data_IF_627107518102
#
_entry.id   IF_627107518102
#
_cell.length_a   1.000
_cell.length_b   1.000
_cell.length_c   1.000
_cell.angle_alpha   90.00
_cell.angle_beta   90.00
_cell.angle_gamma   90.00
#
_symmetry.space_group_name_H-M   'P 1'
#
loop_
_entity.id
_entity.type
_entity.pdbx_description
1 polymer ?
#
# COMPACT_ATOMS: atom_id res chain seq x y z
N UNK A 1 -7.20 -15.93 -0.50
CA UNK A 1 -5.91 -16.65 -1.56
C UNK A 1 -4.47 -15.21 -0.59
N UNK A 2 -4.21 -16.30 0.09
CA UNK A 2 -2.73 -15.45 0.60
C UNK A 2 -1.66 -16.66 0.26
N UNK A 3 -0.27 -15.58 -0.73
CA UNK A 3 0.91 -16.23 -0.80
C UNK A 3 1.58 -16.76 0.25
N UNK A 4 2.36 -17.91 -0.18
CA UNK A 4 3.19 -18.63 1.24
C UNK A 4 4.43 -18.71 0.57
N UNK A 5 4.63 -18.31 -0.83
CA UNK A 5 5.95 -18.81 -1.08
C UNK A 5 6.50 -18.12 -2.63
N UNK A 6 7.28 -17.60 -3.19
CA UNK A 6 7.80 -17.66 -4.25
C UNK A 6 9.36 -18.24 -4.43
N UNK A 7 9.09 -18.88 -5.62
CA UNK A 7 10.76 -19.21 -6.70
C UNK A 7 10.99 -18.75 -8.15
N UNK A 8 12.13 -18.24 -7.68
CA UNK A 8 12.13 -17.30 -9.13
C UNK A 8 13.83 -17.93 -8.88
N UNK A 9 13.78 -18.76 -11.02
CA UNK A 9 15.10 -19.27 -11.40
C UNK A 9 15.80 -17.85 -12.18
N UNK A 10 14.90 -18.30 -13.16
CA UNK A 10 16.34 -17.07 -14.03
C UNK A 10 15.44 -15.91 -14.60
N UNK A 11 14.91 -14.73 -13.95
CA UNK A 11 14.20 -13.57 -14.35
C UNK A 11 14.82 -11.86 -13.60
N UNK A 12 15.06 -11.21 -15.24
CA UNK A 12 15.49 -9.98 -15.04
C UNK A 12 16.69 -10.09 -14.14
N UNK A 13 16.83 -9.64 -12.67
CA UNK A 13 17.79 -9.50 -12.05
C UNK A 13 17.98 -10.46 -10.98
N UNK A 14 17.09 -11.69 -11.00
CA UNK A 14 17.08 -12.48 -9.84
C UNK A 14 17.23 -13.97 -10.60
N UNK A 15 18.34 -14.63 -9.49
CA UNK A 15 18.43 -16.08 -9.87
C UNK A 15 18.42 -17.13 -9.05
N UNK A 16 17.71 -18.10 -9.03
CA UNK A 16 17.86 -18.70 -8.23
C UNK A 16 17.52 -18.40 -6.59
N UNK A 17 16.47 -17.72 -7.01
CA UNK A 17 15.96 -16.79 -5.40
C UNK A 17 14.94 -17.86 -4.82
N UNK A 18 14.98 -18.26 -3.67
CA UNK A 18 13.29 -18.78 -3.02
C UNK A 18 12.87 -17.85 -1.85
N UNK A 19 11.78 -17.68 -2.03
CA UNK A 19 11.41 -17.05 -1.02
C UNK A 19 10.27 -17.72 -0.06
N UNK A 20 10.47 -17.75 1.17
CA UNK A 20 8.99 -18.29 2.33
C UNK A 20 8.19 -16.77 2.86
N UNK A 21 7.71 -17.20 2.03
CA UNK A 21 6.20 -16.12 3.14
C UNK A 21 5.20 -16.85 4.24
N UNK A 22 6.33 -18.08 5.35
CA UNK A 22 5.31 -18.15 5.97
C UNK A 22 5.89 -17.69 7.40
N UNK A 23 5.26 -17.76 8.45
CA UNK A 23 6.11 -18.14 9.83
C UNK A 23 6.88 -19.05 10.22
N UNK A 24 8.26 -18.56 10.84
CA UNK A 24 9.00 -19.50 11.07
C UNK A 24 8.74 -20.36 11.90
N UNK A 25 9.70 -21.63 12.47
CA UNK A 25 9.18 -22.41 13.47
C UNK A 25 9.44 -21.64 14.85
N UNK A 26 8.91 -21.78 16.05
CA UNK A 26 8.59 -21.52 17.30
C UNK A 26 7.99 -20.01 17.39
N UNK A 27 6.98 -19.45 16.17
CA UNK A 27 6.54 -18.54 15.76
C UNK A 27 4.95 -18.72 16.33
N UNK A 28 4.01 -18.24 17.25
CA UNK A 28 2.87 -18.29 17.78
C UNK A 28 1.96 -18.82 16.41
N UNK A 29 2.49 -18.30 15.43
CA UNK A 29 1.45 -18.25 13.87
C UNK A 29 2.41 -19.37 12.82
N UNK A 30 2.91 -20.17 13.38
CA UNK A 30 4.04 -21.42 12.50
C UNK A 30 3.74 -22.13 11.54
N UNK A 31 4.09 -21.75 10.58
CA UNK A 31 3.23 -22.31 9.50
C UNK A 31 2.35 -21.67 8.26
N UNK A 32 1.62 -20.34 8.83
CA UNK A 32 0.71 -19.92 8.28
C UNK A 32 1.32 -18.79 7.39
N UNK A 33 0.72 -18.57 6.42
CA UNK A 33 1.14 -17.05 5.36
C UNK A 33 1.61 -16.13 6.56
N UNK A 34 2.10 -15.40 6.29
CA UNK A 34 3.22 -13.83 6.79
C UNK A 34 1.57 -13.18 6.40
N UNK A 35 0.97 -12.30 8.01
CA UNK A 35 0.18 -11.37 7.64
C UNK A 35 0.58 -9.93 6.82
N UNK A 36 1.68 -9.77 7.15
CA UNK A 36 2.44 -8.74 6.18
C UNK A 36 4.10 -8.87 5.96
N UNK A 37 4.26 -8.42 4.85
CA UNK A 37 5.49 -8.73 3.86
C UNK A 37 6.32 -7.56 3.80
N UNK A 38 7.45 -7.11 3.91
CA UNK A 38 8.23 -5.90 4.06
C UNK A 38 9.64 -5.96 2.79
N UNK A 39 9.37 -5.83 1.51
CA UNK A 39 10.67 -5.60 0.82
C UNK A 39 11.22 -4.35 1.30
N UNK A 40 12.99 -4.37 2.11
CA UNK A 40 13.71 -3.64 1.44
C UNK A 40 14.80 -3.49 0.96
N UNK A 41 15.59 -3.17 0.45
CA UNK A 41 17.22 -3.14 -0.16
C UNK A 41 17.59 -2.14 -0.77
N UNK A 42 18.92 -1.77 -1.23
CA UNK A 42 19.47 -0.90 -2.20
C UNK A 42 18.20 -0.45 -3.52
N UNK A 43 18.59 0.69 -4.45
CA UNK A 43 17.55 0.73 -5.40
C UNK A 43 17.38 0.01 -6.72
N UNK A 44 16.73 -0.33 -7.29
CA UNK A 44 17.40 -1.24 -8.93
C UNK A 44 17.30 -2.71 -8.36
N UNK A 45 17.71 -3.33 -6.83
CA UNK A 45 17.18 -4.97 -6.28
C UNK A 45 15.98 -5.36 -6.19
N UNK A 46 15.32 -5.05 -7.18
CA UNK A 46 13.97 -5.74 -7.81
C UNK A 46 12.38 -5.67 -6.49
N UNK A 47 12.77 -4.94 -6.11
CA UNK A 47 11.69 -4.81 -4.69
C UNK A 47 9.85 -4.62 -5.49
N UNK A 48 9.62 -3.32 -6.32
CA UNK A 48 8.90 -3.31 -7.36
C UNK A 48 8.51 -4.67 -8.40
N UNK A 49 9.51 -5.07 -8.45
CA UNK A 49 9.75 -5.96 -9.59
C UNK A 49 9.11 -7.76 -8.74
N UNK A 50 9.25 -8.02 -7.37
CA UNK A 50 8.69 -8.99 -6.68
C UNK A 50 7.21 -8.27 -6.23
N UNK A 51 6.96 -7.16 -6.10
CA UNK A 51 5.07 -7.31 -6.18
C UNK A 51 4.73 -6.97 -7.41
N UNK A 52 5.35 -6.67 -8.92
CA UNK A 52 4.48 -6.87 -10.03
C UNK A 52 4.50 -8.49 -10.08
N UNK A 53 5.33 -9.48 -9.86
CA UNK A 53 5.31 -10.74 -9.91
C UNK A 53 4.14 -11.07 -9.06
N UNK A 54 3.73 -10.91 -7.96
CA UNK A 54 2.59 -10.99 -7.30
C UNK A 54 1.42 -10.93 -7.92
N UNK A 55 1.46 -9.56 -8.45
CA UNK A 55 0.24 -9.15 -9.48
C UNK A 55 0.44 -9.49 -10.54
N UNK A 56 1.18 -10.36 -11.18
CA UNK A 56 0.98 -11.35 -12.59
C UNK A 56 -0.04 -12.82 -12.02
N UNK A 57 0.31 -13.13 -10.73
CA UNK A 57 -0.19 -14.21 -10.29
C UNK A 57 -1.62 -13.86 -10.13
N UNK A 58 -1.84 -13.13 -9.51
CA UNK A 58 -3.75 -12.54 -9.38
C UNK A 58 -4.44 -12.71 -10.69
N UNK A 59 -3.07 -11.42 -12.09
CA UNK A 59 -3.96 -11.32 -13.20
C UNK A 59 -4.18 -12.68 -13.81
N UNK A 60 -2.95 -13.88 -13.80
CA UNK A 60 -3.45 -14.98 -14.48
C UNK A 60 -4.87 -15.76 -13.45
N UNK A 61 -4.76 -15.68 -12.34
CA UNK A 61 -5.68 -15.83 -11.45
C UNK A 61 -7.33 -15.35 -12.50
N UNK A 62 -7.17 -14.28 -12.02
CA UNK A 62 -8.41 -13.17 -12.89
C UNK A 62 -9.32 -13.57 -13.86
N UNK A 63 -7.83 -13.90 -14.67
CA UNK A 63 -8.05 -14.24 -16.72
C UNK A 63 -8.49 -15.57 -16.83
N UNK A 64 -7.95 -16.15 -15.56
CA UNK A 64 -8.08 -18.03 -15.59
C UNK A 64 -9.72 -17.86 -15.14
N UNK A 65 -10.41 -17.56 -14.32
CA UNK A 65 -11.76 -17.50 -13.52
C UNK A 65 -12.57 -16.50 -14.51
N UNK A 66 -12.35 -15.68 -15.01
CA UNK A 66 -12.98 -15.21 -16.24
C UNK A 66 -13.49 -16.05 -17.12
N UNK A 67 -12.66 -16.64 -17.87
CA UNK A 67 -12.46 -17.53 -18.75
C UNK A 67 -13.27 -18.81 -18.24
N UNK A 68 -13.04 -19.13 -17.18
CA UNK A 68 -13.92 -20.72 -16.89
C UNK A 68 -15.54 -19.75 -16.65
N UNK A 69 -16.01 -18.49 -16.22
CA UNK A 69 -17.22 -17.93 -16.47
C UNK A 69 -17.61 -17.62 -17.48
N UNK A 70 -16.83 -17.29 -18.75
CA UNK A 70 -17.19 -16.90 -20.03
C UNK A 70 -16.18 -16.87 -20.97
N UNK A 71 -16.17 -17.92 -21.92
CA UNK A 71 -15.49 -18.89 -22.70
C UNK A 71 -14.77 -18.11 -24.40
N UNK A 72 -15.54 -16.87 -24.04
CA UNK A 72 -14.91 -15.90 -25.38
C UNK A 72 -14.22 -14.88 -24.98
N UNK A 73 -14.12 -14.50 -23.88
CA UNK A 73 -13.23 -13.44 -23.06
C UNK A 73 -12.00 -13.05 -23.55
N UNK A 74 -11.63 -12.03 -24.72
CA UNK A 74 -10.16 -12.21 -25.33
C UNK A 74 -9.29 -11.54 -24.01
N UNK A 75 -8.45 -12.33 -23.82
CA UNK A 75 -7.32 -12.15 -22.93
C UNK A 75 -5.61 -11.67 -22.73
N UNK A 76 -5.01 -11.05 -22.31
CA UNK A 76 -3.77 -10.63 -22.25
C UNK A 76 -3.11 -11.35 -21.65
N UNK A 77 -1.72 -12.19 -22.28
CA UNK A 77 -1.14 -13.44 -22.53
C UNK A 77 0.24 -12.65 -21.76
N UNK A 78 0.21 -11.63 -20.97
CA UNK A 78 1.76 -10.90 -20.81
C UNK A 78 2.29 -11.43 -19.52
N UNK A 79 1.20 -11.38 -18.53
CA UNK A 79 1.33 -11.78 -17.24
C UNK A 79 1.31 -13.42 -17.36
N UNK A 80 1.00 -14.02 -17.90
CA UNK A 80 1.11 -15.65 -18.20
C UNK A 80 2.85 -15.82 -18.61
N UNK A 81 4.03 -14.73 -19.44
CA UNK A 81 4.91 -15.19 -19.91
C UNK A 81 6.13 -14.92 -18.57
N UNK A 82 5.42 -14.42 -17.47
CA UNK A 82 6.09 -14.07 -15.82
C UNK A 82 6.28 -15.75 -15.65
N UNK A 83 5.26 -16.49 -15.58
CA UNK A 83 5.83 -17.93 -14.91
C UNK A 83 6.25 -18.90 -15.61
N UNK A 84 7.07 -18.40 -16.63
CA UNK A 84 8.30 -19.70 -17.55
C UNK A 84 9.27 -19.84 -16.65
N UNK A 85 9.72 -18.91 -15.69
CA UNK A 85 10.86 -19.13 -15.27
C UNK A 85 10.26 -18.88 -13.33
N UNK A 86 9.28 -18.78 -13.23
CA UNK A 86 8.88 -18.67 -12.08
C UNK A 86 7.80 -19.85 -11.41
N UNK A 87 7.57 -19.98 -9.98
CA UNK A 87 6.88 -20.66 -9.33
C UNK A 87 6.03 -20.11 -8.17
N UNK A 88 4.88 -19.66 -7.90
CA UNK A 88 4.34 -18.91 -6.77
C UNK A 88 3.66 -20.30 -6.36
N UNK A 89 3.42 -20.16 -4.75
CA UNK A 89 2.92 -21.14 -3.98
C UNK A 89 1.96 -20.00 -3.13
N UNK A 90 0.51 -20.58 -3.32
CA UNK A 90 -0.37 -19.59 -2.39
C UNK A 90 -1.30 -20.69 -1.76
N UNK A 91 -2.35 -20.27 -0.46
CA UNK A 91 -3.49 -20.97 0.07
C UNK A 91 -4.25 -20.35 -0.54
N UNK A 92 -5.90 -20.80 -0.22
CA UNK A 92 -7.06 -20.41 0.20
C UNK A 92 -8.11 -21.78 0.34
N UNK A 93 -8.46 -21.29 1.68
CA UNK A 93 -9.22 -22.09 2.47
C UNK A 93 -8.65 -23.76 2.53
N UNK A 94 -7.40 -23.72 3.00
CA UNK A 94 -6.74 -24.64 2.72
C UNK A 94 -6.14 -25.91 1.36
N UNK A 95 -6.77 -25.16 0.41
CA UNK A 95 -6.30 -25.88 -0.74
C UNK A 95 -4.91 -24.75 -1.34
N UNK A 96 -3.75 -25.85 -1.34
CA UNK A 96 -2.67 -25.49 -2.11
C UNK A 96 -2.79 -25.18 -3.34
N UNK A 97 -2.47 -24.21 -3.56
CA UNK A 97 -2.24 -23.46 -5.18
C UNK A 97 -1.21 -23.23 -5.50
N UNK A 98 -0.72 -23.60 -6.78
CA UNK A 98 0.92 -23.95 -7.11
C UNK A 98 0.55 -23.49 -8.64
N UNK A 99 1.22 -22.00 -9.03
CA UNK A 99 1.59 -21.85 -10.55
C UNK A 99 2.74 -21.95 -10.92
N UNK A 100 3.04 -22.68 -11.93
CA UNK A 100 4.74 -22.62 -12.21
C UNK A 100 5.27 -22.65 -13.73
N UNK A 101 5.95 -23.17 -14.33
CA UNK A 101 6.18 -23.38 -15.98
C UNK A 101 5.62 -24.37 -16.52
N UNK A 102 5.46 -25.37 -15.55
CA UNK A 102 5.37 -27.17 -15.61
C UNK A 102 3.65 -26.92 -16.67
N UNK A 103 2.59 -25.69 -16.03
CA UNK A 103 1.32 -25.78 -16.52
C UNK A 103 1.47 -25.10 -18.06
N UNK A 104 2.40 -24.19 -18.81
CA UNK A 104 2.42 -23.96 -19.68
C UNK A 104 2.91 -24.14 -20.72
N UNK A 105 4.16 -25.36 -20.65
CA UNK A 105 4.96 -26.12 -21.61
C UNK A 105 3.75 -27.20 -22.17
N UNK A 106 2.58 -27.17 -21.96
CA UNK A 106 1.79 -28.43 -22.70
C UNK A 106 1.37 -28.12 -23.68
N UNK A 107 2.11 -28.25 -25.14
CA UNK A 107 0.94 -28.48 -26.46
C UNK A 107 -0.09 -28.42 -26.67
N UNK A 108 -0.92 -27.55 -26.17
CA UNK A 108 -2.48 -27.55 -26.45
C UNK A 108 -2.33 -27.37 -28.52
N UNK A 109 -2.89 -27.94 -29.11
CA UNK A 109 -3.04 -27.62 -30.62
C UNK A 109 -4.49 -26.90 -30.57
N UNK A 110 -4.18 -25.69 -30.31
CA UNK A 110 -5.27 -24.53 -30.44
C UNK A 110 -4.54 -23.74 -32.04
N UNK A 111 -5.49 -23.38 -33.11
CA UNK A 111 -5.33 -22.77 -33.79
C UNK A 111 -4.58 -21.20 -33.36
N UNK A 112 -4.86 -21.07 -32.48
CA UNK A 112 -4.46 -19.20 -32.37
C UNK A 112 -3.24 -19.11 -30.96
N UNK A 113 -2.04 -19.12 -31.62
CA UNK A 113 -1.20 -19.37 -30.50
C UNK A 113 -0.76 -18.58 -29.49
N UNK A 114 -1.68 -17.40 -29.69
CA UNK A 114 -2.33 -16.16 -28.37
C UNK A 114 -3.11 -16.67 -27.39
N UNK A 115 -3.73 -17.89 -27.49
CA UNK A 115 -4.99 -18.40 -27.35
C UNK A 115 -4.59 -19.31 -26.07
N UNK A 116 -3.14 -19.78 -26.41
CA UNK A 116 -2.50 -21.15 -25.58
C UNK A 116 -2.49 -21.14 -24.15
N UNK A 117 -1.60 -20.01 -23.44
CA UNK A 117 -1.30 -19.50 -22.46
C UNK A 117 -2.48 -19.40 -21.45
N UNK A 118 -3.39 -18.55 -21.98
CA UNK A 118 -4.39 -18.18 -21.35
C UNK A 118 -5.61 -19.63 -21.22
N UNK A 119 -5.62 -20.48 -22.52
CA UNK A 119 -6.08 -21.84 -22.32
C UNK A 119 -5.31 -22.77 -21.03
N UNK A 120 -3.73 -22.59 -20.95
CA UNK A 120 -3.62 -23.28 -20.48
C UNK A 120 -3.68 -22.92 -18.52
N UNK A 121 -4.49 -21.34 -18.12
CA UNK A 121 -4.51 -20.74 -17.19
C UNK A 121 -5.93 -21.37 -16.75
N UNK A 122 -6.98 -21.86 -18.03
CA UNK A 122 -8.06 -22.47 -17.82
C UNK A 122 -8.13 -23.60 -16.94
N UNK A 123 -7.02 -24.28 -18.00
CA UNK A 123 -7.05 -26.03 -17.76
C UNK A 123 -6.32 -25.98 -16.14
N UNK A 124 -5.53 -25.27 -15.57
CA UNK A 124 -4.84 -25.20 -14.44
C UNK A 124 -5.84 -24.81 -13.24
N UNK A 125 -6.46 -24.11 -13.60
CA UNK A 125 -8.03 -23.44 -12.32
C UNK A 125 -8.66 -24.29 -11.83
N UNK A 126 -9.01 -25.27 -13.54
CA UNK A 126 -9.97 -26.30 -13.47
C UNK A 126 -9.75 -27.81 -12.76
N UNK A 127 -8.08 -27.88 -12.73
CA UNK A 127 -7.76 -29.03 -12.39
C UNK A 127 -7.29 -28.53 -10.51
N UNK A 128 -7.68 -27.37 -10.35
CA UNK A 128 -7.31 -27.10 -8.77
C UNK A 128 -8.99 -27.12 -8.15
N UNK A 129 -9.93 -27.27 -9.05
CA UNK A 129 -11.27 -27.20 -8.36
C UNK A 129 -11.83 -26.14 -7.20
N UNK A 130 -11.07 -24.96 -7.09
CA UNK A 130 -11.45 -23.70 -6.77
C UNK A 130 -12.58 -22.66 -7.36
N UNK A 131 -13.19 -23.13 -8.45
CA UNK A 131 -13.92 -22.01 -9.03
C UNK A 131 -14.86 -21.31 -7.87
N UNK A 132 -15.97 -22.38 -7.45
CA UNK A 132 -16.77 -21.79 -6.41
C UNK A 132 -16.48 -21.03 -5.42
N UNK A 133 -15.08 -21.53 -4.80
CA UNK A 133 -14.53 -20.97 -3.42
C UNK A 133 -14.16 -19.39 -4.40
N UNK A 134 -13.68 -19.59 -5.54
CA UNK A 134 -13.18 -17.96 -6.05
C UNK A 134 -14.48 -16.94 -6.15
N UNK A 135 -15.28 -18.24 -6.94
CA UNK A 135 -16.94 -17.06 -7.18
C UNK A 135 -17.06 -16.94 -5.76
N UNK A 136 -17.56 -17.40 -4.82
CA UNK A 136 -17.63 -16.84 -3.36
C UNK A 136 -17.07 -15.76 -3.10
N UNK A 137 -15.90 -15.73 -2.85
CA UNK A 137 -14.77 -14.68 -2.40
C UNK A 137 -15.12 -13.21 -3.38
N UNK A 138 -15.32 -13.74 -4.78
CA UNK A 138 -15.34 -12.94 -5.65
C UNK A 138 -16.30 -11.77 -5.81
N UNK A 139 -17.51 -12.15 -4.85
CA UNK A 139 -19.01 -11.65 -4.93
C UNK A 139 -18.47 -10.95 -3.05
N UNK A 140 -17.83 -11.06 -1.89
CA UNK A 140 -17.68 -10.56 -0.88
C UNK A 140 -16.56 -9.34 -1.23
N UNK A 141 -15.93 -9.68 -1.79
CA UNK A 141 -14.76 -8.57 -1.88
C UNK A 141 -13.87 -9.12 -3.54
N UNK A 142 -12.51 -8.55 -3.31
CA UNK A 142 -11.73 -8.49 -4.35
C UNK A 142 -10.37 -9.20 -3.56
N UNK A 143 -9.73 -10.48 -4.85
CA UNK A 143 -8.43 -11.19 -4.57
C UNK A 143 -7.46 -10.41 -4.08
N UNK A 144 -7.32 -9.31 -5.01
CA UNK A 144 -5.86 -8.56 -4.73
C UNK A 144 -6.51 -6.82 -5.16
N UNK A 145 -5.70 -6.48 -4.16
CA UNK A 145 -5.84 -4.56 -4.75
C UNK A 145 -4.06 -4.22 -4.60
N UNK A 146 -3.65 -3.49 -5.99
CA UNK A 146 -2.14 -2.92 -6.03
C UNK A 146 -2.13 -1.53 -6.03
N UNK A 147 -1.68 -0.79 -5.06
CA UNK A 147 -1.90 0.17 -4.52
C UNK A 147 0.28 0.81 -5.49
N UNK A 148 0.22 1.20 -6.43
CA UNK A 148 1.53 1.96 -7.16
C UNK A 148 1.73 3.00 -6.90
N UNK A 149 2.81 3.40 -7.28
CA UNK A 149 3.15 5.09 -6.57
C UNK A 149 2.50 5.94 -7.57
N UNK A 150 1.90 5.67 -8.78
CA UNK A 150 0.59 6.40 -9.45
C UNK A 150 -0.72 6.83 -8.54
N UNK A 151 -0.21 5.98 -7.39
CA UNK A 151 -1.90 6.41 -6.25
C UNK A 151 -2.15 8.06 -6.10
N UNK A 152 -0.92 8.51 -5.86
CA UNK A 152 -1.61 9.97 -5.92
C UNK A 152 -1.87 11.05 -7.39
N UNK A 153 -1.71 10.34 -7.91
CA UNK A 153 -1.85 11.27 -9.23
C UNK A 153 -3.55 10.82 -9.51
N UNK A 154 -3.99 9.87 -8.70
CA UNK A 154 -5.60 9.34 -8.67
C UNK A 154 -6.53 10.46 -7.87
N UNK A 155 -5.72 11.18 -7.15
CA UNK A 155 -6.34 12.21 -6.34
C UNK A 155 -7.45 13.22 -6.93
N UNK A 156 -7.34 13.54 -8.56
CA UNK A 156 -8.27 13.94 -8.43
C UNK A 156 -9.36 13.69 -8.76
N UNK A 157 -10.52 14.42 -9.18
CA UNK A 157 -12.05 13.99 -9.14
C UNK A 157 -12.70 13.60 -7.44
N UNK A 158 -11.51 13.36 -6.96
CA UNK A 158 -11.93 12.69 -4.99
C UNK A 158 -11.96 13.98 -4.35
N UNK A 159 -11.27 14.78 -4.74
CA UNK A 159 -10.84 16.16 -3.81
C UNK A 159 -11.40 17.58 -4.60
N UNK A 160 -11.28 17.22 -6.14
CA UNK A 160 -11.31 18.58 -6.31
C UNK A 160 -13.16 19.08 -6.89
N UNK A 161 -13.42 20.41 -6.59
CA UNK A 161 -15.05 20.72 -6.67
C UNK A 161 -15.34 20.37 -7.94
N UNK A 162 -16.58 19.66 -7.99
CA UNK A 162 -17.48 19.84 -8.95
C UNK A 162 -17.83 20.71 -9.68
N UNK A 163 -17.80 20.90 -11.04
CA UNK A 163 -18.18 22.07 -11.73
C UNK A 163 -19.97 21.98 -11.79
N UNK A 164 -20.79 23.39 -11.11
CA UNK A 164 -22.05 23.14 -11.24
C UNK A 164 -22.98 23.20 -12.75
N UNK A 165 -21.79 23.51 -14.05
CA UNK A 165 -22.17 23.01 -15.02
C UNK A 165 -22.26 21.90 -15.50
N UNK A 166 -21.63 20.97 -14.83
CA UNK A 166 -21.91 19.60 -15.30
C UNK A 166 -22.81 18.84 -14.98
N UNK A 167 -23.62 18.70 -16.13
CA UNK A 167 -24.83 18.37 -16.88
C UNK A 167 -24.62 16.66 -16.54
N UNK A 168 -23.40 16.29 -16.85
CA UNK A 168 -22.89 14.89 -17.37
C UNK A 168 -22.84 14.42 -16.26
N UNK A 169 -22.98 14.62 -14.42
CA UNK A 169 -23.27 13.48 -14.23
C UNK A 169 -25.03 13.12 -13.60
N UNK A 170 -25.97 13.92 -14.06
CA UNK A 170 -27.24 13.68 -14.08
C UNK A 170 -27.41 13.00 -15.46
N UNK A 171 -27.14 12.81 -16.71
CA UNK A 171 -27.24 12.61 -18.01
C UNK A 171 -26.69 11.44 -18.11
N UNK A 172 -25.82 10.59 -17.62
CA UNK A 172 -25.29 9.53 -17.39
C UNK A 172 -26.58 8.71 -16.98
N UNK A 173 -27.61 8.68 -16.53
CA UNK A 173 -29.15 7.73 -15.89
C UNK A 173 -29.71 7.94 -17.63
N UNK A 174 -29.66 8.41 -18.92
CA UNK A 174 -30.28 8.67 -20.31
C UNK A 174 -29.85 8.06 -21.43
N UNK A 175 -28.37 8.03 -21.39
CA UNK A 175 -27.76 7.46 -22.16
C UNK A 175 -28.08 5.75 -22.53
N UNK A 176 -28.29 4.82 -23.11
CA UNK A 176 -28.34 3.77 -22.55
C UNK A 176 -27.33 2.83 -22.08
N UNK A 177 -27.55 2.15 -20.94
CA UNK A 177 -26.90 0.92 -19.89
C UNK A 177 -25.63 1.04 -21.66
N UNK A 178 -24.26 1.38 -21.33
CA UNK A 178 -23.44 0.93 -22.16
C UNK A 178 -22.69 0.04 -21.48
N UNK A 179 -21.87 -0.96 -22.08
CA UNK A 179 -21.29 -1.83 -21.78
C UNK A 179 -19.88 -1.91 -21.29
N UNK A 180 -20.03 -0.51 -20.54
CA UNK A 180 -18.27 -0.08 -19.78
C UNK A 180 -19.04 0.02 -18.25
N UNK A 181 -19.94 -0.10 -17.62
CA UNK A 181 -20.29 -0.54 -15.98
C UNK A 181 -19.60 -1.35 -15.38
N UNK A 182 -18.79 -2.38 -16.55
CA UNK A 182 -18.66 -3.90 -15.92
C UNK A 182 -16.33 -3.51 -15.53
N UNK A 183 -16.68 -3.08 -15.49
CA UNK A 183 -14.99 -2.24 -15.42
C UNK A 183 -14.27 -2.67 -14.08
N UNK A 184 -15.06 -2.43 -12.79
CA UNK A 184 -14.52 -3.11 -11.48
C UNK A 184 -15.09 -4.12 -11.24
N UNK A 185 -15.99 -5.05 -12.12
CA UNK A 185 -16.29 -6.12 -11.95
C UNK A 185 -14.87 -7.33 -11.68
N UNK A 186 -13.77 -6.73 -11.97
CA UNK A 186 -12.50 -8.06 -11.99
C UNK A 186 -12.54 -8.30 -10.53
N UNK A 187 -12.10 -9.30 -10.49
CA UNK A 187 -11.71 -9.91 -9.19
C UNK A 187 -10.26 -9.00 -8.46
N UNK A 188 -9.82 -8.42 -9.28
CA UNK A 188 -8.31 -8.03 -8.90
C UNK A 188 -8.43 -6.18 -9.37
N UNK A 189 -8.15 -5.48 -8.68
CA UNK A 189 -8.07 -3.96 -9.05
C UNK A 189 -6.47 -3.24 -8.93
N UNK A 190 -6.19 -2.75 -9.74
CA UNK A 190 -5.04 -2.05 -10.02
C UNK A 190 -4.99 -0.50 -10.19
N UNK A 191 -4.59 0.37 -9.13
CA UNK A 191 -5.05 1.55 -8.86
C UNK A 191 -4.93 2.78 -10.39
N UNK A 192 -4.00 1.87 -10.93
CA UNK A 192 -3.31 2.70 -12.24
C UNK A 192 -3.59 2.18 -13.36
N UNK A 193 -4.77 0.97 -13.14
CA UNK A 193 -5.59 0.68 -14.25
C UNK A 193 -6.50 1.22 -14.75
N UNK A 194 -7.07 2.56 -13.73
CA UNK A 194 -8.43 3.02 -13.98
C UNK A 194 -7.69 4.38 -14.22
N UNK A 195 -8.68 5.06 -14.85
CA UNK A 195 -8.59 6.62 -14.66
C UNK A 195 -9.30 6.85 -13.25
N UNK A 196 -9.07 8.01 -12.74
CA UNK A 196 -9.69 8.74 -11.58
C UNK A 196 -11.06 8.78 -11.24
N UNK A 197 -11.17 9.41 -12.30
CA UNK A 197 -12.74 9.10 -12.51
C UNK A 197 -13.56 8.21 -12.56
N UNK A 198 -13.54 6.84 -13.45
CA UNK A 198 -13.92 5.61 -12.95
C UNK A 198 -13.51 5.09 -11.90
N UNK A 199 -12.31 4.98 -11.00
CA UNK A 199 -12.23 5.02 -9.65
C UNK A 199 -12.81 5.27 -8.84
N UNK A 200 -12.74 6.63 -8.66
CA UNK A 200 -13.73 7.24 -7.60
C UNK A 200 -15.28 6.99 -7.58
N UNK A 201 -16.03 7.05 -9.27
CA UNK A 201 -17.17 7.19 -9.13
C UNK A 201 -17.41 5.79 -8.87
N UNK A 202 -16.88 4.64 -8.71
CA UNK A 202 -16.87 3.27 -8.37
C UNK A 202 -16.99 3.10 -6.79
N UNK A 203 -16.05 3.70 -6.50
CA UNK A 203 -15.20 3.19 -5.03
C UNK A 203 -16.11 3.78 -3.99
N UNK A 204 -16.76 5.16 -4.42
CA UNK A 204 -17.94 6.09 -3.70
C UNK A 204 -18.97 6.61 -4.31
N UNK A 205 -19.66 5.61 -5.15
CA UNK A 205 -20.99 5.89 -5.87
C UNK A 205 -21.57 5.97 -4.29
N UNK A 206 -21.94 5.71 -3.61
CA UNK A 206 -22.49 5.74 -2.32
C UNK A 206 -22.47 7.02 -1.98
N UNK A 207 -21.67 7.96 -2.23
CA UNK A 207 -21.38 9.59 -2.20
C UNK A 207 -21.95 10.39 -2.96
N UNK A 208 -21.99 9.54 -4.25
CA UNK A 208 -22.75 10.40 -5.49
C UNK A 208 -24.28 10.37 -5.13
N UNK A 209 -24.71 8.95 -4.94
CA UNK A 209 -25.97 8.93 -4.65
C UNK A 209 -26.52 9.76 -3.56
N UNK A 210 -25.77 9.84 -2.29
CA UNK A 210 -26.40 10.47 -1.32
C UNK A 210 -26.66 12.11 -1.76
N UNK A 211 -25.55 12.52 -2.06
CA UNK A 211 -25.45 13.84 -2.71
C UNK A 211 -26.21 14.29 -3.56
N UNK A 212 -26.55 13.09 -4.61
CA UNK A 212 -28.28 13.59 -5.74
C UNK A 212 -29.45 13.56 -5.16
N UNK A 213 -29.14 12.61 -4.15
CA UNK A 213 -30.89 12.74 -3.58
C UNK A 213 -31.07 13.19 -2.34
N UNK A 214 -29.90 14.15 -1.44
CA UNK A 214 -30.17 15.34 -0.80
C UNK A 214 -30.21 16.57 -2.03
N UNK A 215 -29.79 16.95 -2.83
CA UNK A 215 -30.24 17.51 -3.79
C UNK A 215 -31.61 17.70 -4.41
N UNK A 216 -32.08 16.65 -4.67
CA UNK A 216 -33.44 16.26 -5.53
C UNK A 216 -34.56 16.59 -4.21
N UNK A 217 -34.23 16.07 -2.65
CA UNK A 217 -35.15 16.39 -1.87
C UNK A 217 -35.20 17.61 -1.48
N UNK A 218 -34.15 18.54 -1.38
CA UNK A 218 -34.22 19.90 -0.90
C UNK A 218 -34.43 20.74 -2.02
N UNK A 219 -34.42 20.24 -3.63
CA UNK A 219 -35.32 21.14 -4.67
C UNK A 219 -36.52 21.23 -4.86
N UNK A 220 -37.08 19.73 -4.22
CA UNK A 220 -38.57 19.66 -4.27
C UNK A 220 -38.83 20.11 -2.88
N UNK A 221 -38.06 20.37 -1.85
CA UNK A 221 -38.97 21.55 -0.81
C UNK A 221 -39.10 22.55 -1.02
N UNK A 222 -37.93 23.18 -1.90
CA UNK A 222 -38.02 24.89 -2.20
C UNK A 222 -38.97 25.16 -3.27
N UNK A 223 -39.34 23.80 -4.13
CA UNK A 223 -40.68 24.21 -5.01
C UNK A 223 -41.88 23.92 -4.68
N UNK A 224 -42.39 23.18 -3.45
CA UNK A 224 -43.42 23.18 -3.27
C UNK A 224 -43.86 23.70 -2.20
N UNK A 225 -43.81 25.01 -1.86
CA UNK A 225 -44.19 26.49 -1.03
C UNK A 225 -42.82 27.29 -0.72
N UNK A 226 -43.03 28.43 -0.13
CA UNK A 226 -42.09 29.55 0.52
C UNK A 226 -41.95 29.11 1.85
N UNK A 227 -41.00 27.64 2.48
CA UNK A 227 -41.06 27.60 3.41
C UNK A 227 -40.06 28.80 4.11
N UNK A 228 -40.29 29.15 5.80
CA UNK A 228 -38.94 29.77 6.61
C UNK A 228 -37.38 29.24 6.36
N UNK A 229 -36.63 29.74 6.62
CA UNK A 229 -35.52 28.62 6.59
C UNK A 229 -35.24 28.02 7.66
N UNK A 230 -35.54 27.91 9.04
CA UNK A 230 -35.40 27.12 9.96
C UNK A 230 -36.44 25.88 9.90
N UNK A 231 -37.27 25.93 9.17
CA UNK A 231 -38.20 24.80 8.61
C UNK A 231 -37.49 23.78 8.01
N UNK A 232 -37.22 24.41 6.51
CA UNK A 232 -35.81 23.53 5.58
C UNK A 232 -34.53 23.09 6.33
N UNK A 233 -34.15 23.71 7.17
CA UNK A 233 -33.04 23.38 8.16
C UNK A 233 -33.22 22.00 8.66
N UNK A 234 -34.76 22.06 9.75
CA UNK A 234 -35.16 21.04 10.18
C UNK A 234 -35.62 19.89 9.67
N UNK A 235 -35.92 19.54 8.57
CA UNK A 235 -36.44 18.97 7.50
C UNK A 235 -35.64 17.83 6.89
N UNK A 236 -34.65 18.61 6.27
CA UNK A 236 -33.32 18.18 5.56
C UNK A 236 -32.22 17.38 7.04
N UNK A 237 -32.05 17.96 8.43
CA UNK A 237 -31.85 17.18 9.78
C UNK A 237 -32.69 15.98 9.96
N UNK A 238 -33.62 16.14 9.43
CA UNK A 238 -34.68 14.47 10.05
C UNK A 238 -34.31 13.28 8.40
N UNK A 239 -34.83 14.06 7.34
CA UNK A 239 -33.80 12.93 5.98
C UNK A 239 -32.23 12.58 6.31
N UNK A 240 -31.43 13.65 6.67
CA UNK A 240 -29.91 12.99 7.17
C UNK A 240 -30.27 11.96 8.28
N UNK A 241 -30.94 12.18 9.19
CA UNK A 241 -31.09 11.35 10.17
C UNK A 241 -31.49 9.44 9.92
N UNK A 242 -32.29 10.14 8.61
CA UNK A 242 -33.07 8.37 8.07
C UNK A 242 -32.26 8.11 7.06
N UNK A 243 -30.94 8.83 6.65
CA UNK A 243 -30.05 8.35 5.27
C UNK A 243 -28.89 9.18 6.08
N UNK A 244 -28.05 7.86 6.47
CA UNK A 244 -26.71 8.29 7.12
C UNK A 244 -25.74 8.63 6.19
N UNK A 245 -25.17 9.42 6.09
CA UNK A 245 -23.87 9.76 5.22
C UNK A 245 -22.68 8.84 5.20
N UNK A 246 -22.56 9.03 4.02
CA UNK A 246 -21.51 7.92 3.73
C UNK A 246 -19.77 8.45 4.03
N UNK A 247 -20.16 9.60 4.11
CA UNK A 247 -18.51 10.46 4.86
C UNK A 247 -18.67 9.98 6.17
N UNK A 248 -19.46 9.80 7.03
CA UNK A 248 -19.17 9.77 8.08
C UNK A 248 -18.64 8.35 8.53
N UNK A 249 -18.90 7.35 7.99
CA UNK A 249 -18.11 5.90 8.20
C UNK A 249 -17.13 6.18 7.12
N UNK A 250 -16.48 6.97 6.34
CA UNK A 250 -15.01 7.16 5.63
C UNK A 250 -14.18 7.82 7.14
N UNK A 251 -15.20 8.98 7.64
CA UNK A 251 -14.41 10.19 8.50
C UNK A 251 -14.15 9.17 9.82
N UNK A 252 -14.63 8.24 10.58
CA UNK A 252 -14.76 7.17 11.61
C UNK A 252 -14.00 6.26 11.31
N UNK A 253 -14.37 5.67 10.62
CA UNK A 253 -13.67 4.10 10.28
C UNK A 253 -12.20 4.20 9.56
N UNK A 254 -12.50 4.96 9.41
CA UNK A 254 -11.45 4.74 7.79
C UNK A 254 -9.77 6.54 7.87
N UNK A 255 -10.47 7.46 8.00
CA UNK A 255 -9.47 9.17 7.49
C UNK A 255 -9.41 9.74 8.58
N UNK A 256 -10.00 9.97 10.19
CA UNK A 256 -9.69 10.35 11.23
C UNK A 256 -8.95 10.38 12.14
N UNK A 257 -9.01 8.54 12.22
CA UNK A 257 -7.55 8.21 12.97
C UNK A 257 -6.33 8.81 12.53
N UNK A 258 -6.37 8.86 11.62
CA UNK A 258 -4.64 8.95 11.01
C UNK A 258 -4.69 10.89 10.62
N UNK A 259 -5.60 11.34 9.91
CA UNK A 259 -5.76 12.15 9.51
C UNK A 259 -5.72 13.45 10.86
N UNK A 260 -5.59 13.11 12.22
CA UNK A 260 -5.85 13.63 13.16
C UNK A 260 -4.24 14.33 13.73
N UNK A 261 -3.31 13.44 13.05
CA UNK A 261 -1.55 14.11 13.15
C UNK A 261 -1.10 14.91 11.91
N UNK A 262 -2.35 15.26 11.20
CA UNK A 262 -1.89 16.56 10.39
C UNK A 262 -2.80 17.56 10.56
N UNK A 263 -3.55 17.22 11.89
CA UNK A 263 -4.20 18.63 12.04
C UNK A 263 -6.06 18.51 11.47
N UNK A 264 -5.96 17.37 10.94
CA UNK A 264 -7.27 17.73 9.93
C UNK A 264 -8.60 16.53 10.45
N UNK A 265 -9.15 16.61 9.64
CA UNK A 265 -10.50 15.97 9.66
C UNK A 265 -11.31 15.66 8.46
N UNK A 266 -12.39 14.82 8.27
CA UNK A 266 -13.13 14.76 7.06
C UNK A 266 -14.51 15.75 7.48
N UNK A 267 -14.78 16.36 6.80
CA UNK A 267 -15.99 17.37 6.63
C UNK A 267 -17.40 16.60 6.00
N UNK A 268 -18.23 16.06 7.03
CA UNK A 268 -18.93 15.51 6.40
C UNK A 268 -19.96 15.93 5.67
N UNK A 269 -19.96 17.57 5.80
CA UNK A 269 -21.16 18.08 5.51
C UNK A 269 -20.93 19.14 3.96
N UNK A 270 -19.70 18.85 4.29
CA UNK A 270 -19.65 19.39 2.71
C UNK A 270 -19.83 18.75 1.54
N UNK A 271 -20.27 19.11 0.07
CA UNK A 271 -20.64 18.59 -0.74
C UNK A 271 -19.86 19.12 -2.17
N UNK A 272 -19.43 20.01 -2.57
CA UNK A 272 -18.18 20.86 -3.09
C UNK A 272 -17.37 19.44 -3.90
N UNK A 273 -17.02 18.57 -3.57
CA UNK A 273 -16.15 17.21 -4.20
C UNK A 273 -16.48 16.10 -3.25
N UNK A 274 -16.52 14.86 -3.62
CA UNK A 274 -16.61 14.01 -3.01
C UNK A 274 -16.15 13.74 -1.76
N UNK A 275 -15.27 14.21 -1.41
CA UNK A 275 -14.30 14.41 0.22
C UNK A 275 -13.81 15.60 0.10
N UNK A 276 -14.50 16.05 1.40
CA UNK A 276 -13.85 17.40 2.02
C UNK A 276 -13.14 17.46 3.29
N UNK A 277 -12.20 18.41 2.96
CA UNK A 277 -11.73 18.32 4.59
C UNK A 277 -12.05 19.57 5.02
N UNK A 278 -11.43 19.57 6.65
CA UNK A 278 -11.35 21.14 7.41
C UNK A 278 -10.32 20.59 8.23
N UNK A 279 -9.80 22.19 8.60
CA UNK A 279 -9.30 21.95 10.36
C UNK A 279 -10.18 21.51 11.36
N UNK A 280 -9.50 21.38 12.42
CA UNK A 280 -10.21 21.29 14.08
C UNK A 280 -10.67 22.66 14.15
N UNK A 281 -10.69 23.97 13.54
CA UNK A 281 -10.95 24.81 13.64
C UNK A 281 -12.25 25.33 12.87
N UNK A 282 -12.29 24.31 11.91
CA UNK A 282 -13.57 24.04 11.04
C UNK A 282 -13.34 24.99 9.61
N UNK A 283 -12.35 25.37 9.71
CA UNK A 283 -11.75 25.84 8.50
C UNK A 283 -11.86 24.91 7.18
N UNK A 284 -12.32 25.08 6.16
CA UNK A 284 -12.57 23.91 5.02
C UNK A 284 -11.34 24.65 4.36
N UNK A 285 -10.64 22.92 3.49
CA UNK A 285 -9.63 23.15 2.67
C UNK A 285 -9.42 22.84 1.30
N UNK A 286 -9.83 23.67 0.79
CA UNK A 286 -10.33 23.03 -1.31
C UNK A 286 -8.74 21.89 -1.34
N UNK A 287 -9.04 20.89 -2.02
CA UNK A 287 -8.40 20.16 -2.48
C UNK A 287 -6.68 20.04 -3.51
N UNK A 288 -6.90 21.48 -4.24
CA UNK A 288 -5.65 22.02 -4.69
C UNK A 288 -5.10 22.10 -3.64
N UNK A 289 -5.15 22.47 -2.21
CA UNK A 289 -4.24 23.12 -1.36
C UNK A 289 -4.06 22.39 -0.10
N UNK A 290 -4.29 20.90 -0.39
CA UNK A 290 -3.96 20.09 0.45
C UNK A 290 -2.23 19.33 -0.31
N UNK A 291 -1.70 19.14 0.69
CA UNK A 291 -0.15 18.16 0.61
C UNK A 291 -0.21 17.47 0.03
N UNK A 292 0.66 16.97 -0.64
CA UNK A 292 1.10 15.29 -1.67
C UNK A 292 0.96 14.71 -0.60
N UNK A 293 1.40 14.46 0.26
CA UNK A 293 1.28 13.10 1.75
C UNK A 293 -0.16 13.13 2.04
N UNK A 294 -0.49 14.72 1.95
CA UNK A 294 -2.19 13.83 2.77
C UNK A 294 -2.99 13.54 1.51
N UNK A 295 -2.83 14.28 0.12
CA UNK A 295 -3.58 13.53 -1.04
C UNK A 295 -2.89 12.12 -0.98
N UNK A 296 -1.59 11.60 -1.01
CA UNK A 296 -1.49 10.06 -0.86
C UNK A 296 -1.94 9.42 0.09
N UNK A 297 -2.33 9.88 1.49
CA UNK A 297 -2.75 8.99 2.47
C UNK A 297 -4.15 8.63 2.46
N UNK A 298 -5.16 9.92 1.66
CA UNK A 298 -6.34 9.67 1.47
C UNK A 298 -6.70 8.84 -0.13
N UNK A 299 -5.94 9.02 -0.74
CA UNK A 299 -5.39 8.31 -2.14
C UNK A 299 -5.29 6.51 -1.93
N UNK A 300 -4.71 6.71 -0.47
CA UNK A 300 -4.39 4.80 -0.29
C UNK A 300 -5.42 4.31 0.84
N UNK A 301 -5.71 5.43 1.65
CA UNK A 301 -6.55 4.48 2.78
C UNK A 301 -7.79 3.95 2.13
N UNK A 302 -8.43 4.92 1.35
CA UNK A 302 -10.03 4.64 1.22
C UNK A 302 -10.12 3.87 0.19
N UNK A 303 -9.22 3.29 -1.13
CA UNK A 303 -9.38 2.20 -1.48
C UNK A 303 -9.15 0.96 -0.63
N UNK A 304 -8.18 1.03 0.40
CA UNK A 304 -7.72 0.08 1.08
C UNK A 304 -9.39 -0.39 2.38
N UNK A 305 -9.97 0.37 2.58
CA UNK A 305 -11.32 0.41 3.35
C UNK A 305 -12.59 0.01 2.31
N UNK A 306 -12.48 0.60 1.10
CA UNK A 306 -13.69 0.01 0.83
C UNK A 306 -13.75 -0.78 -0.76
N UNK A 307 -12.43 -1.02 -0.87
CA UNK A 307 -12.48 -2.46 -2.16
C UNK A 307 -12.47 -3.68 -1.29
N UNK A 308 -12.57 -4.01 0.24
CA UNK A 308 -12.83 -5.20 0.70
C UNK A 308 -11.77 -6.26 0.32
N UNK A 309 -11.00 -6.22 0.47
CA UNK A 309 -10.15 -7.56 0.06
C UNK A 309 -9.81 -8.69 1.53
N UNK A 310 -10.83 -9.13 1.47
CA UNK A 310 -10.94 -10.41 2.45
C UNK A 310 -10.36 -11.54 1.91
N UNK A 311 -9.18 -12.20 2.50
CA UNK A 311 -8.48 -13.47 2.83
C UNK A 311 -7.64 -13.33 1.70
N UNK A 312 -7.74 -12.21 0.77
CA UNK A 312 -6.65 -11.75 -0.26
C UNK A 312 -5.50 -10.81 0.17
N UNK A 313 -5.03 -10.46 -0.95
CA UNK A 313 -3.81 -9.72 -0.83
C UNK A 313 -3.69 -8.11 -1.09
N UNK A 314 -3.23 -7.54 -0.60
CA UNK A 314 -2.37 -5.97 -0.93
C UNK A 314 -1.36 -5.22 -1.19
N UNK A 315 -1.16 -5.15 -2.30
CA UNK A 315 0.08 -5.19 -2.57
C UNK A 315 0.13 -3.68 -2.64
N UNK A 316 1.57 -3.18 -1.84
CA UNK A 316 1.93 -1.41 -1.57
C UNK A 316 3.20 -0.79 -1.82
N UNK A 317 3.49 -0.37 -2.87
CA UNK A 317 4.87 -0.23 -3.29
C UNK A 317 5.08 1.83 -2.88
N UNK A 318 5.67 1.91 -1.98
CA UNK A 318 6.19 3.65 -1.65
C UNK A 318 5.18 3.94 -0.58
N UNK A 319 4.63 3.30 0.28
CA UNK A 319 3.75 3.25 1.38
C UNK A 319 3.83 5.08 2.02
N UNK A 320 5.26 5.11 2.09
CA UNK A 320 5.59 6.56 2.97
C UNK A 320 6.04 7.71 2.17
N UNK A 321 5.83 7.91 1.09
CA UNK A 321 6.18 8.42 -0.08
C UNK A 321 5.02 10.21 0.36
N UNK A 322 6.18 10.99 0.01
CA UNK A 322 5.66 12.23 0.47
C UNK A 322 5.41 12.82 1.43
N UNK A 323 5.52 11.96 2.99
CA UNK A 323 5.09 11.42 4.57
C UNK A 323 6.11 11.80 4.90
N UNK A 324 5.93 12.76 6.19
CA UNK A 324 6.67 12.63 7.49
C UNK A 324 6.67 11.91 8.24
N UNK A 325 8.51 11.75 8.71
CA UNK A 325 8.85 10.59 9.75
C UNK A 325 7.68 10.23 10.76
N UNK A 326 7.30 11.16 11.15
CA UNK A 326 6.01 11.27 12.36
C UNK A 326 4.68 10.16 11.89
N UNK A 327 4.39 10.20 10.76
CA UNK A 327 3.33 9.83 10.12
C UNK A 327 3.46 8.37 10.01
N UNK A 328 4.87 8.12 9.46
CA UNK A 328 5.25 7.09 8.96
C UNK A 328 5.16 5.90 9.67
N UNK A 329 5.55 6.12 10.92
CA UNK A 329 4.95 5.51 12.41
C UNK A 329 3.94 4.30 12.67
N UNK A 330 2.66 5.52 12.36
CA UNK A 330 1.73 4.65 12.35
C UNK A 330 1.05 4.10 10.85
N UNK A 331 1.34 4.20 9.95
CA UNK A 331 0.79 3.90 7.74
C UNK A 331 1.49 2.18 8.08
N UNK A 332 1.81 1.70 8.80
CA UNK A 332 1.61 -0.03 8.93
C UNK A 332 0.10 -0.36 9.74
N UNK A 333 0.74 0.12 10.89
CA UNK A 333 -0.75 -0.11 11.73
C UNK A 333 -2.09 0.42 11.05
N UNK A 334 -1.90 1.63 10.39
CA UNK A 334 -3.17 2.14 9.96
C UNK A 334 -3.77 1.42 8.79
N UNK A 335 -3.11 0.89 8.11
CA UNK A 335 -3.36 0.48 6.35
C UNK A 335 -3.65 -1.09 7.24
N UNK A 336 -3.35 -1.73 8.05
CA UNK A 336 -3.69 -3.18 7.66
C UNK A 336 -4.81 -3.41 9.24
N UNK A 337 -5.21 -1.88 9.79
CA UNK A 337 -6.34 -2.08 10.78
C UNK A 337 -7.43 -2.14 9.77
N UNK A 338 -7.39 -1.12 8.40
CA UNK A 338 -8.72 -1.45 7.24
C UNK A 338 -8.67 -2.19 6.73
N UNK A 339 -7.87 -3.40 6.56
CA UNK A 339 -8.26 -4.72 5.92
C UNK A 339 -7.14 -6.02 6.67
N UNK A 340 -8.12 -6.01 7.91
CA UNK A 340 -7.49 -7.04 8.85
C UNK A 340 -7.25 -8.15 8.75
N UNK A 341 -7.93 -9.04 7.22
CA UNK A 341 -7.69 -10.27 7.07
C UNK A 341 -6.73 -10.18 6.15
N UNK A 342 -6.79 -9.72 5.16
CA UNK A 342 -5.79 -9.30 4.15
C UNK A 342 -4.12 -9.43 4.26
N UNK A 343 -3.48 -10.19 3.27
CA UNK A 343 -2.17 -10.43 3.66
C UNK A 343 -1.28 -9.26 2.78
N UNK A 344 -0.35 -8.45 3.43
CA UNK A 344 0.03 -7.15 3.00
C UNK A 344 1.48 -7.32 2.02
N UNK A 345 1.70 -7.19 1.19
CA UNK A 345 3.00 -7.00 1.03
C UNK A 345 3.71 -5.36 0.85
N UNK A 346 4.75 -4.69 1.24
CA UNK A 346 5.08 -3.46 1.28
C UNK A 346 6.26 -3.71 0.29
N UNK A 347 6.58 -2.53 -0.56
CA UNK A 347 8.38 -1.87 -1.13
C UNK A 347 8.22 -0.85 -0.21
N UNK A 348 9.44 -0.91 0.08
CA UNK A 348 9.88 0.62 0.57
C UNK A 348 11.30 0.62 1.04
N UNK A 349 11.88 1.99 1.22
CA UNK A 349 13.25 2.48 1.15
C UNK A 349 13.25 3.28 2.41
N UNK A 350 11.98 2.82 3.22
CA UNK A 350 12.05 4.09 4.61
C UNK A 350 12.04 2.78 5.61
N UNK A 351 13.80 2.88 6.59
CA UNK A 351 13.94 2.26 7.56
C UNK A 351 12.67 2.29 8.60
N UNK A 352 11.67 3.39 9.10
CA UNK A 352 10.95 3.79 9.70
C UNK A 352 9.95 2.83 9.27
N UNK A 353 9.67 2.92 7.70
CA UNK A 353 8.03 1.51 7.78
C UNK A 353 8.46 0.65 8.00
N UNK A 354 10.03 -0.05 7.78
CA UNK A 354 10.80 -1.40 8.37
C UNK A 354 10.54 -1.66 9.58
N UNK A 355 10.97 -0.99 10.71
CA UNK A 355 11.07 -1.02 12.03
C UNK A 355 9.37 -1.43 12.57
N UNK A 356 8.43 -1.54 11.44
CA UNK A 356 7.17 -1.99 11.68
C UNK A 356 6.83 -3.13 11.38
N UNK A 357 7.73 -4.15 11.33
CA UNK A 357 7.65 -5.38 10.81
C UNK A 357 8.42 -6.68 11.69
N UNK A 358 8.15 -7.57 11.98
CA UNK A 358 8.71 -8.45 12.75
C UNK A 358 10.63 -9.09 11.57
N UNK A 359 11.63 -9.63 12.36
CA UNK A 359 12.27 -9.98 11.58
C UNK A 359 12.04 -11.07 10.33
N UNK A 360 11.24 -12.20 10.71
CA UNK A 360 10.62 -13.10 9.43
C UNK A 360 9.94 -12.18 8.52
N UNK A 361 9.34 -10.88 8.85
CA UNK A 361 8.64 -10.52 8.13
C UNK A 361 9.23 -9.79 6.75
N UNK A 362 10.43 -9.15 6.98
CA UNK A 362 11.77 -8.56 6.32
C UNK A 362 12.30 -9.28 5.52
N UNK A 363 12.53 -8.81 3.96
CA UNK A 363 12.96 -9.33 2.96
C UNK A 363 13.97 -8.66 2.64
N UNK A 364 15.16 -8.34 3.03
CA UNK A 364 16.53 -7.35 2.43
C UNK A 364 17.07 -8.08 1.79
N UNK A 365 17.21 -7.04 0.01
CA UNK A 365 17.79 -7.22 -1.36
C UNK A 365 18.82 -6.15 -1.01
N UNK A 366 19.36 -7.49 -1.23
CA UNK A 366 20.62 -6.75 -1.97
C UNK A 366 22.02 -7.45 -2.94
N UNK A 367 22.80 -6.55 -3.91
CA UNK A 367 23.90 -6.96 -4.95
C UNK A 367 24.82 -7.71 -4.24
N UNK A 368 24.87 -8.79 -4.45
CA UNK A 368 26.56 -9.36 -4.29
C UNK A 368 27.61 -9.25 -4.92
N UNK A 369 28.99 -9.81 -5.04
CA UNK A 369 30.30 -8.54 -5.52
C UNK A 369 29.70 -9.25 -6.94
N UNK A 370 28.99 -9.64 -7.48
CA UNK A 370 28.30 -10.23 -8.83
C UNK A 370 28.15 -9.28 -9.52
N UNK A 371 26.87 -8.26 -8.70
CA UNK A 371 25.76 -7.75 -8.90
C UNK A 371 24.74 -8.85 -9.17
N UNK A 372 24.38 -9.94 -9.00
CA UNK A 372 23.61 -10.20 -8.46
C UNK A 372 22.70 -10.40 -7.44
N UNK A 373 21.68 -9.97 -7.58
CA UNK A 373 20.46 -9.84 -6.36
C UNK A 373 20.53 -11.17 -5.31
N UNK A 374 20.43 -10.80 -4.30
CA UNK A 374 20.61 -11.61 -3.29
C UNK A 374 19.74 -10.99 -1.97
N UNK A 375 18.80 -12.20 -1.05
CA UNK A 375 18.34 -11.93 0.21
C UNK A 375 18.47 -12.30 1.18
N UNK A 376 18.31 -11.60 2.57
CA UNK A 376 18.56 -12.35 3.77
C UNK A 376 16.78 -11.67 4.48
N UNK A 377 16.71 -12.38 5.42
CA UNK A 377 15.59 -11.72 6.85
C UNK A 377 16.15 -10.75 7.49
N UNK A 378 15.35 -10.07 7.93
CA UNK A 378 15.89 -8.96 9.25
C UNK A 378 16.51 -9.82 10.58
N UNK A 379 16.94 -8.79 10.88
CA UNK A 379 17.46 -9.52 12.30
C UNK A 379 17.06 -8.31 13.10
N UNK A 380 17.08 -7.09 12.97
CA UNK A 380 16.79 -5.76 14.49
C UNK A 380 14.83 -6.39 14.76
N UNK A 381 15.04 -6.14 16.00
CA UNK A 381 13.31 -6.40 16.50
C UNK A 381 12.62 -5.38 15.58
N UNK A 382 11.26 -5.92 15.95
CA UNK A 382 10.05 -5.09 15.52
C UNK A 382 9.81 -4.04 16.71
N UNK A 383 9.79 -2.91 15.84
CA UNK A 383 9.57 -1.17 16.63
C UNK A 383 11.30 -1.39 17.53
N UNK A 384 12.13 -1.49 16.87
CA UNK A 384 13.76 -1.47 17.10
C UNK A 384 13.83 0.27 16.88
N UNK A 385 14.83 0.99 17.37
CA UNK A 385 15.65 1.85 16.60
C UNK A 385 15.53 1.97 15.42
N UNK A 386 15.16 3.39 14.54
CA UNK A 386 15.09 3.51 12.87
C UNK A 386 16.79 3.09 12.70
N UNK A 387 17.78 3.71 13.27
CA UNK A 387 19.06 3.28 13.63
C UNK A 387 19.99 2.16 13.79
N UNK A 388 19.32 1.31 14.10
CA UNK A 388 19.38 0.13 14.28
C UNK A 388 19.44 -1.18 13.22
N UNK A 389 17.86 -0.93 12.94
CA UNK A 389 16.90 -1.12 11.34
C UNK A 389 18.42 -0.79 9.91
N UNK A 390 18.60 0.67 10.33
CA UNK A 390 20.08 0.97 9.61
C UNK A 390 20.96 0.30 9.43
N UNK A 391 21.42 0.21 10.74
CA UNK A 391 23.00 -0.77 10.85
C UNK A 391 22.57 -2.19 10.86
N UNK A 392 21.62 -2.76 11.11
CA UNK A 392 21.56 -4.28 11.05
C UNK A 392 21.10 -4.88 9.44
N UNK A 393 19.53 -4.32 9.49
CA UNK A 393 19.11 -4.64 7.90
C UNK A 393 19.64 -3.56 6.94
N UNK A 394 19.92 -2.68 6.55
CA UNK A 394 20.30 -2.10 5.76
C UNK A 394 21.93 -2.22 5.08
N UNK A 395 22.53 -2.52 6.31
CA UNK A 395 24.10 -2.65 6.48
C UNK A 395 24.66 -1.44 6.24
N UNK A 396 24.06 -0.15 6.48
CA UNK A 396 24.98 1.03 7.00
C UNK A 396 25.41 1.14 8.17
N UNK A 397 26.67 1.31 7.83
CA UNK A 397 28.03 1.82 9.19
C UNK A 397 29.01 1.83 8.50
N UNK A 398 30.00 3.18 8.80
CA UNK A 398 29.30 3.99 9.73
C UNK A 398 28.05 4.75 9.88
N UNK A 399 27.02 5.22 10.22
CA UNK A 399 25.64 5.77 9.96
C UNK A 399 26.30 7.60 9.69
N UNK A 400 27.35 8.16 10.37
CA UNK A 400 27.89 9.53 10.53
C UNK A 400 28.80 9.41 8.99
N UNK A 401 28.06 10.60 8.22
CA UNK A 401 29.11 11.48 7.43
C UNK A 401 30.26 11.38 7.85
N UNK A 402 31.10 11.77 6.67
CA UNK A 402 32.87 12.36 6.95
C UNK A 402 33.16 12.80 8.06
N UNK A 403 32.88 13.96 7.60
CA UNK A 403 32.59 15.25 8.57
C UNK A 403 32.22 14.51 10.48
N UNK A 404 31.27 13.72 10.62
CA UNK A 404 31.06 13.16 12.00
C UNK A 404 32.24 12.04 12.30
N UNK A 405 32.24 11.60 11.28
CA UNK A 405 33.42 10.28 11.64
C UNK A 405 34.75 10.90 11.92
N UNK A 406 35.06 12.14 11.35
CA UNK A 406 36.39 13.00 11.72
C UNK A 406 36.46 13.98 12.95
N UNK A 407 35.29 14.49 13.35
CA UNK A 407 35.04 14.61 14.75
C UNK A 407 35.20 13.88 15.56
N UNK A 408 34.75 12.48 15.23
CA UNK A 408 34.63 10.72 16.48
C UNK A 408 36.11 10.82 16.17
N UNK A 409 36.76 10.91 15.53
CA UNK A 409 38.41 10.33 15.31
C UNK A 409 39.05 11.27 16.22
N UNK A 410 38.69 12.86 16.03
CA UNK A 410 39.36 13.75 16.79
C UNK A 410 38.69 13.64 18.52
N UNK A 411 37.81 13.11 18.71
CA UNK A 411 37.18 13.24 19.96
C UNK A 411 38.33 11.74 20.57
N UNK A 412 38.84 11.00 20.24
CA UNK A 412 39.32 10.04 20.87
C UNK A 412 40.36 10.32 20.66
N UNK A 413 41.26 10.58 19.89
CA UNK A 413 42.44 11.34 19.90
C UNK A 413 42.99 12.46 20.49
N UNK A 414 42.14 13.14 21.51
CA UNK A 414 42.11 14.07 22.48
C UNK A 414 41.80 13.54 23.56
N UNK A 415 41.28 12.40 23.83
CA UNK A 415 41.40 11.01 25.07
C UNK A 415 42.73 10.74 25.03
N UNK A 416 43.22 10.50 24.18
CA UNK A 416 44.06 9.74 24.15
C UNK A 416 45.52 10.92 24.40
N UNK A 417 45.73 11.93 24.08
CA UNK A 417 46.39 13.49 24.46
C UNK A 417 46.48 14.06 26.02
N UNK A 418 45.03 13.71 26.20
CA UNK A 418 44.66 14.11 27.83
C UNK A 418 45.25 13.09 28.43
N UNK A 419 45.59 11.76 28.35
CA UNK A 419 46.32 10.61 29.21
C UNK A 419 47.27 10.71 28.99
N UNK A 420 48.17 11.27 28.38
CA UNK A 420 49.86 11.43 27.84
C UNK A 420 50.27 12.90 28.60
N UNK A 421 49.31 13.97 28.17
CA UNK A 421 49.89 15.20 28.66
C UNK A 421 50.19 14.95 30.28
N UNK A 422 51.23 15.55 30.89
CA UNK A 422 51.79 16.25 31.99
C UNK A 422 51.54 17.08 32.44
N UNK A 423 51.74 18.45 32.04
CA UNK A 423 51.36 19.44 32.50
C UNK A 423 49.57 19.66 32.38
N UNK A 424 49.48 20.39 34.16
CA UNK A 424 48.16 20.71 34.44
C UNK A 424 47.02 21.22 33.36
N UNK A 425 47.57 22.41 33.02
CA UNK A 425 46.97 23.53 32.21
C UNK A 425 46.85 23.11 30.85
N UNK A 426 47.87 22.58 30.33
CA UNK A 426 47.62 21.60 28.99
C UNK A 426 46.27 20.44 29.59
N UNK A 427 46.54 20.09 30.11
CA UNK A 427 45.28 18.90 30.18
C UNK A 427 43.90 19.60 30.37
N UNK A 428 43.58 20.12 31.22
CA UNK A 428 42.40 21.55 31.40
C UNK A 428 42.11 21.84 30.39
N UNK A 429 43.09 22.55 28.78
CA UNK A 429 42.74 22.74 27.89
C UNK A 429 42.07 21.79 26.89
N UNK A 430 42.78 20.77 26.96
CA UNK A 430 42.00 19.57 25.61
C UNK A 430 40.46 18.91 26.16
N UNK A 431 40.92 18.87 27.59
CA UNK A 431 39.51 17.97 28.46
C UNK A 431 38.32 19.53 27.69
N UNK A 432 38.98 20.58 27.65
CA UNK A 432 37.63 21.55 27.04
C UNK A 432 37.08 21.84 25.85
N UNK A 433 38.35 21.19 24.99
CA UNK A 433 38.18 20.90 23.62
C UNK A 433 37.56 19.53 23.04
N UNK A 434 37.71 18.82 24.15
CA UNK A 434 37.12 17.54 24.12
C UNK A 434 35.76 17.48 24.03
N UNK A 435 35.41 17.91 25.30
CA UNK A 435 33.84 18.39 26.01
C UNK A 435 33.28 19.35 24.94
N UNK A 436 33.76 20.43 24.15
CA UNK A 436 33.25 20.97 23.05
C UNK A 436 32.44 19.81 21.99
N UNK A 437 33.61 19.18 21.19
CA UNK A 437 33.61 18.46 20.41
C UNK A 437 32.39 17.19 20.56
N UNK A 438 32.19 16.47 21.83
CA UNK A 438 31.75 15.50 22.39
C UNK A 438 30.23 16.48 22.48
N UNK A 439 29.93 17.80 23.15
CA UNK A 439 28.61 18.08 23.12
C UNK A 439 27.99 18.58 21.98
N UNK A 440 28.97 18.83 21.13
CA UNK A 440 28.29 19.59 19.70
C UNK A 440 27.72 18.71 18.68
N UNK A 441 28.17 17.12 19.05
CA UNK A 441 28.13 15.54 18.26
C UNK A 441 27.23 14.99 18.96
N UNK A 442 27.03 14.83 20.41
CA UNK A 442 26.59 14.01 21.50
C UNK A 442 26.97 12.77 21.07
N UNK A 443 28.57 12.65 21.10
CA UNK A 443 29.24 11.69 21.59
C UNK A 443 29.26 10.92 23.18
N UNK A 444 28.47 10.14 23.39
CA UNK A 444 28.86 9.71 24.95
C UNK A 444 30.16 9.34 25.55
N UNK A 445 30.23 9.00 26.67
CA UNK A 445 31.58 8.19 26.80
C UNK A 445 31.64 6.71 26.56
N UNK A 446 30.17 6.18 26.93
CA UNK A 446 29.99 4.80 26.28
C UNK A 446 30.24 4.63 25.02
N UNK A 447 30.49 5.44 24.22
CA UNK A 447 30.46 5.13 22.80
C UNK A 447 32.35 4.32 22.47
N UNK A 448 33.40 4.92 23.85
CA UNK A 448 34.14 4.46 23.64
C UNK A 448 34.79 3.14 23.29
N UNK A 449 33.88 1.79 23.75
CA UNK A 449 34.13 0.56 22.98
C UNK A 449 33.74 0.33 22.30
N UNK A 450 33.33 0.81 21.41
CA UNK A 450 32.91 0.17 19.73
C UNK A 450 33.38 -0.05 18.98
#
# INVERSE_FOLDING_TARGET
MKITGLEIGEYRQFKNIKFDFTYPEGHPKEGQPLDKVCFIGQSGTGKTTLLNVIWDFFQVVSHSFQRLANKTVLLNDESFRTFKHLTINSILNENRITLSKNFFDENFDWPDKESALASSGFHWLQELNIYDKLKALTRSGKLCLYIDEAAVSLSKNLLEERNPTDRDLVTLKGQAFTPFDTQIDSPIIGLSNYSSEILWSSILEEIDIYDNDLKQFAANLVSKNSFSSDRLISQIGQWQKEHPNPRADLAENCLNQILRLFHLEVDTEGTESRLVLKTKQGSHIGGKYLSTGTKQLLSTSIPIYKVKVDEGVILFDEPERSLFPDIQRELVAHYTSLSPTAQFFFATHSPIIASAFEPCERFILYFDENGEVKFRNGVAPEGDDPNDILRQDFGMSPLMLDKGVEAYREYLDLATKIRKEPDKNRKMELIVERAAIGNKYNFSATDETN
#
